data_IF_775429900030
#
_entry.id   IF_775429900030
#
_cell.length_a   1.000
_cell.length_b   1.000
_cell.length_c   1.000
_cell.angle_alpha   90.00
_cell.angle_beta   90.00
_cell.angle_gamma   90.00
#
_symmetry.space_group_name_H-M   'P 1'
#
loop_
_entity.id
_entity.type
_entity.pdbx_description
1 polymer ?
#
# COMPACT_ATOMS: atom_id res chain seq x y z
N UNK A 1 2.06 -8.89 -13.82
CA UNK A 1 1.31 -9.23 -12.22
C UNK A 1 1.85 -8.03 -12.29
N UNK A 2 0.98 -7.11 -11.73
CA UNK A 2 1.05 -5.76 -11.38
C UNK A 2 0.96 -5.71 -9.86
N UNK A 3 2.08 -4.55 -8.82
CA UNK A 3 1.80 -4.50 -7.65
C UNK A 3 2.46 -3.28 -7.10
N UNK A 4 1.94 -2.85 -6.24
CA UNK A 4 2.06 -1.83 -5.26
C UNK A 4 3.16 -1.73 -4.03
N UNK A 5 4.40 -0.94 -4.50
CA UNK A 5 5.22 -1.29 -3.04
C UNK A 5 5.45 -0.08 -2.34
N UNK A 6 5.03 0.10 -0.72
CA UNK A 6 5.62 1.07 0.05
C UNK A 6 7.01 0.64 0.89
N UNK A 7 7.67 1.76 0.37
CA UNK A 7 9.22 1.77 1.15
C UNK A 7 8.90 2.75 2.62
N UNK A 8 9.08 2.25 3.55
CA UNK A 8 8.01 2.72 4.93
C UNK A 8 9.78 3.05 6.01
N UNK A 9 10.30 4.29 5.72
CA UNK A 9 10.84 5.15 6.56
C UNK A 9 10.41 5.60 8.25
N UNK A 10 10.39 5.01 9.22
CA UNK A 10 10.22 5.68 10.57
C UNK A 10 11.20 6.21 11.06
N UNK A 11 11.07 7.45 11.76
CA UNK A 11 12.19 8.09 11.97
C UNK A 11 11.80 7.33 14.05
N UNK A 12 10.77 6.68 14.07
CA UNK A 12 11.00 6.20 15.23
C UNK A 12 10.54 4.68 15.46
N UNK A 13 10.72 4.18 16.34
CA UNK A 13 10.39 2.91 16.28
C UNK A 13 9.07 2.60 17.07
N UNK A 14 8.20 2.09 16.56
CA UNK A 14 6.38 1.93 17.06
C UNK A 14 5.58 2.81 15.65
N UNK A 15 6.55 3.64 15.11
CA UNK A 15 5.50 4.32 13.86
C UNK A 15 5.39 3.28 13.03
N UNK A 16 4.30 2.63 12.54
CA UNK A 16 3.83 2.21 11.48
C UNK A 16 2.83 2.96 10.48
N UNK A 17 2.29 2.09 9.03
CA UNK A 17 1.41 2.77 8.08
C UNK A 17 0.62 1.75 7.73
N UNK A 18 -0.89 2.25 8.08
CA UNK A 18 -2.10 1.50 7.48
C UNK A 18 -1.81 1.98 6.19
N UNK A 19 -2.06 0.58 5.14
CA UNK A 19 -2.02 0.78 4.23
C UNK A 19 -4.42 0.46 4.29
N UNK A 20 -5.18 1.29 3.55
CA UNK A 20 -6.48 1.26 2.82
C UNK A 20 -6.46 1.12 1.65
N UNK A 21 -7.56 -0.30 1.74
CA UNK A 21 -8.13 -0.52 0.44
C UNK A 21 -9.25 0.28 -0.40
N UNK A 22 -9.30 0.23 -1.43
CA UNK A 22 -11.02 1.09 -1.70
C UNK A 22 -11.92 0.88 -1.14
N UNK A 23 -12.35 -0.34 -0.72
CA UNK A 23 -13.47 -0.66 -0.17
C UNK A 23 -13.36 -0.29 1.65
N UNK A 24 -12.23 0.52 2.19
CA UNK A 24 -12.00 1.21 3.13
C UNK A 24 -11.60 -0.09 4.57
N UNK A 25 -10.99 -1.53 3.60
CA UNK A 25 -10.68 -2.42 4.65
C UNK A 25 -8.94 -1.95 4.68
N UNK A 26 -8.25 -2.51 5.92
CA UNK A 26 -6.95 -2.82 6.62
C UNK A 26 -6.55 -3.35 5.53
N UNK A 27 -5.58 -3.33 4.65
CA UNK A 27 -4.39 -4.49 4.28
C UNK A 27 -4.00 -5.02 5.94
N UNK A 28 -3.96 -6.80 5.59
CA UNK A 28 -3.32 -6.94 6.78
C UNK A 28 -2.09 -7.85 6.15
N UNK A 29 -1.05 -7.71 6.17
CA UNK A 29 0.15 -8.60 5.28
C UNK A 29 0.34 -9.41 5.84
N UNK A 30 0.63 -10.59 5.39
CA UNK A 30 0.99 -11.78 5.90
C UNK A 30 -0.29 -12.78 6.22
N UNK A 31 -1.37 -12.01 6.27
CA UNK A 31 -2.77 -12.78 5.99
C UNK A 31 -3.84 -12.66 5.02
N UNK A 32 -3.56 -11.67 4.42
CA UNK A 32 -4.07 -11.44 3.00
C UNK A 32 -3.38 -12.31 2.01
N UNK A 33 -4.16 -12.56 0.77
CA UNK A 33 -3.59 -13.52 0.11
C UNK A 33 -2.65 -13.13 -1.02
N UNK A 34 -2.99 -11.92 -1.09
CA UNK A 34 -2.01 -10.56 -2.17
C UNK A 34 -1.34 -9.86 -1.46
N UNK A 35 -1.21 -9.90 0.05
CA UNK A 35 -0.05 -9.06 0.65
C UNK A 35 0.61 -9.88 1.34
N UNK A 36 1.99 -10.11 0.98
CA UNK A 36 3.36 -11.23 2.04
C UNK A 36 3.36 -10.16 3.09
N UNK A 37 3.66 -10.99 4.27
CA UNK A 37 4.00 -10.29 5.53
C UNK A 37 5.15 -8.97 5.13
N UNK A 38 5.31 -8.20 6.43
CA UNK A 38 5.94 -7.17 5.80
C UNK A 38 7.68 -7.33 6.11
N UNK A 39 8.62 -6.89 5.10
CA UNK A 39 9.67 -7.08 5.22
C UNK A 39 10.66 -6.03 5.78
N UNK A 40 10.87 -6.20 6.80
CA UNK A 40 11.81 -5.35 7.55
C UNK A 40 13.23 -5.24 7.13
N UNK A 41 14.23 -3.96 6.73
CA UNK A 41 15.19 -4.45 5.97
C UNK A 41 15.88 -3.09 7.05
N UNK A 42 17.09 -3.63 6.82
CA UNK A 42 18.13 -2.50 7.33
C UNK A 42 17.61 -0.90 7.35
N UNK A 43 17.06 -0.16 6.60
CA UNK A 43 16.91 0.99 6.11
C UNK A 43 15.41 1.60 5.96
N UNK A 44 14.36 0.17 6.08
CA UNK A 44 13.15 0.20 5.54
C UNK A 44 12.27 -0.71 5.81
N UNK A 45 11.17 -0.24 6.32
CA UNK A 45 10.29 -1.58 6.41
C UNK A 45 9.46 -1.40 4.71
N UNK A 46 8.91 -2.92 4.11
CA UNK A 46 8.71 -3.03 2.43
C UNK A 46 7.47 -4.01 2.86
N UNK A 47 6.50 -3.48 2.34
CA UNK A 47 4.78 -3.69 2.21
C UNK A 47 4.78 -3.85 0.77
N UNK A 48 3.95 -4.96 0.45
CA UNK A 48 4.08 -5.33 -1.56
C UNK A 48 2.38 -5.79 -1.19
N UNK A 49 1.71 -5.12 -2.35
CA UNK A 49 0.43 -5.79 -2.56
C UNK A 49 0.52 -6.09 -3.73
N UNK A 50 -0.05 -7.69 -4.25
CA UNK A 50 0.10 -8.01 -5.56
C UNK A 50 -1.15 -7.74 -6.51
N UNK A 51 -1.42 -7.29 -7.37
CA UNK A 51 -2.42 -7.56 -8.33
C UNK A 51 -3.66 -6.35 -7.57
N UNK A 52 -3.05 -5.49 -7.35
CA UNK A 52 -3.89 -4.33 -6.36
C UNK A 52 -5.54 -4.07 -7.12
N UNK A 53 -6.25 -4.42 -6.50
CA UNK A 53 -7.74 -3.69 -6.92
C UNK A 53 -7.96 -2.24 -7.18
N UNK A 54 -8.61 -2.35 -8.79
CA UNK A 54 -8.45 -0.29 -8.87
C UNK A 54 -9.59 0.22 -8.12
N UNK A 55 -8.90 0.91 -7.89
CA UNK A 55 -9.95 2.55 -6.56
C UNK A 55 -8.70 3.33 -6.16
N UNK A 56 -9.11 4.16 -5.48
CA UNK A 56 -8.63 4.44 -4.29
C UNK A 56 -8.03 4.26 -3.30
N UNK A 57 -6.54 4.27 -3.20
CA UNK A 57 -5.88 3.35 -1.81
C UNK A 57 -6.19 4.75 -0.74
N UNK A 58 -5.64 4.65 0.33
CA UNK A 58 -5.46 5.54 1.00
C UNK A 58 -4.18 4.89 2.26
N UNK A 59 -3.76 5.86 2.69
CA UNK A 59 -2.40 5.28 4.01
C UNK A 59 -2.24 6.14 5.10
N UNK A 60 -2.18 5.34 6.30
CA UNK A 60 -2.07 6.24 7.56
C UNK A 60 -1.18 5.83 8.35
N UNK A 61 -0.52 7.01 8.86
CA UNK A 61 0.61 7.21 9.53
C UNK A 61 0.02 6.61 11.26
N UNK A 62 0.03 5.52 11.89
CA UNK A 62 -0.03 5.19 13.11
C UNK A 62 0.67 5.11 14.26
N UNK A 63 0.34 5.54 15.61
CA UNK A 63 1.16 4.77 16.73
C UNK A 63 2.47 6.22 16.31
N UNK A 64 2.70 6.51 17.57
CA UNK A 64 4.33 7.45 18.36
C UNK A 64 3.75 8.52 17.55
N UNK A 65 5.01 9.26 18.05
CA UNK A 65 5.04 11.06 17.61
C UNK A 65 6.41 10.96 16.98
N UNK A 66 6.22 11.37 15.59
CA UNK A 66 7.19 11.34 14.61
C UNK A 66 6.94 11.71 13.18
N UNK A 67 7.71 11.00 12.54
CA UNK A 67 7.49 10.72 10.39
C UNK A 67 7.43 10.05 9.84
N UNK A 68 6.94 9.68 9.36
CA UNK A 68 6.78 8.30 7.95
C UNK A 68 7.31 8.78 6.61
N UNK A 69 8.07 8.96 6.26
CA UNK A 69 8.80 8.83 4.75
C UNK A 69 7.98 7.69 4.03
N UNK A 70 7.11 8.07 3.03
CA UNK A 70 6.26 6.25 2.15
C UNK A 70 7.16 6.97 0.55
N UNK A 71 7.74 5.89 0.07
CA UNK A 71 7.96 6.02 -1.31
C UNK A 71 7.03 5.13 -1.77
N UNK A 72 6.59 5.22 -2.92
CA UNK A 72 5.27 4.01 -3.73
C UNK A 72 6.63 3.74 -5.33
N UNK A 73 6.05 2.99 -5.35
CA UNK A 73 6.13 2.40 -7.35
C UNK A 73 5.32 3.52 -7.76
N UNK A 74 5.57 3.71 -8.94
CA UNK A 74 4.19 4.58 -9.55
C UNK A 74 3.39 3.08 -10.61
N UNK A 75 2.28 3.30 -9.81
CA UNK A 75 1.23 2.46 -10.23
C UNK A 75 0.99 2.19 -11.89
N UNK A 76 0.67 0.72 -11.60
CA UNK A 76 0.95 0.65 -13.74
C UNK A 76 -0.28 1.80 -14.07
N UNK A 77 0.31 2.53 -15.15
CA UNK A 77 -0.42 3.43 -16.13
C UNK A 77 -1.78 2.44 -16.96
N UNK A 78 -1.79 1.18 -17.00
CA UNK A 78 -2.86 0.59 -17.32
C UNK A 78 -4.55 0.89 -16.98
N UNK A 79 -4.79 2.00 -17.46
CA UNK A 79 -6.51 2.47 -17.02
C UNK A 79 -7.09 1.24 -18.78
N UNK A 80 -7.71 0.65 -18.12
CA UNK A 80 -8.72 -0.09 -19.07
C UNK A 80 -9.96 1.08 -19.51
N UNK A 81 -9.96 2.09 -20.63
CA UNK A 81 -11.34 2.87 -20.60
C UNK A 81 -12.42 2.16 -20.52
N UNK A 82 -13.71 2.18 -19.61
CA UNK A 82 -14.90 1.83 -20.08
C UNK A 82 -15.53 2.43 -20.64
N UNK A 83 -15.74 2.23 -22.05
CA UNK A 83 -16.76 3.29 -22.85
C UNK A 83 -18.00 2.96 -22.09
N UNK A 84 -18.69 4.10 -22.26
CA UNK A 84 -20.04 4.44 -21.49
C UNK A 84 -21.11 3.46 -22.10
N UNK A 85 -21.79 2.61 -21.51
CA UNK A 85 -22.86 1.45 -22.14
C UNK A 85 -23.49 3.34 -23.51
N UNK A 86 -23.94 2.31 -24.70
CA UNK A 86 -25.11 3.13 -25.31
C UNK A 86 -26.27 3.13 -24.77
N UNK A 87 -26.96 3.88 -24.40
CA UNK A 87 -28.13 4.90 -23.77
C UNK A 87 -29.40 4.32 -24.55
#
# INVERSE_FOLDING_TARGET
>A
MDRVEFHIFPSRRGLTLNVIRPDGKIVEPGKDPDTPPVKHLSTFDLLVVHDPEPGRWRYEVVGGEGSVEVLRNPIPLRMRLISPAPV
#
